data_IF_305436997101
#
_entry.id   IF_305436997101
#
_cell.length_a   1.000
_cell.length_b   1.000
_cell.length_c   1.000
_cell.angle_alpha   90.00
_cell.angle_beta   90.00
_cell.angle_gamma   90.00
#
_symmetry.space_group_name_H-M   'P 1'
#
loop_
_entity.id
_entity.type
_entity.pdbx_description
1 polymer ?
#
# COMPACT_ATOMS: atom_id res chain seq x y z
N UNK A 1 -2.15 3.51 -16.91
CA UNK A 1 -2.90 2.42 -16.10
C UNK A 1 -4.23 2.15 -16.31
N UNK A 2 -4.24 0.83 -16.68
CA UNK A 2 -5.82 0.77 -16.78
C UNK A 2 -6.15 -0.19 -15.02
N UNK A 3 -6.42 0.34 -14.14
CA UNK A 3 -6.95 0.29 -12.88
C UNK A 3 -7.89 -0.97 -12.88
N UNK A 4 -8.79 -0.35 -13.93
CA UNK A 4 -9.99 -1.78 -14.37
C UNK A 4 -9.92 -3.14 -14.64
N UNK A 5 -8.40 -3.41 -14.90
CA UNK A 5 -7.25 -4.68 -15.22
C UNK A 5 -6.86 -5.63 -14.12
N UNK A 6 -7.02 -4.61 -12.49
CA UNK A 6 -6.00 -5.47 -11.74
C UNK A 6 -7.89 -6.32 -10.88
N UNK A 7 -7.26 -7.10 -10.37
CA UNK A 7 -8.36 -8.16 -9.64
C UNK A 7 -9.04 -7.12 -9.00
N UNK A 8 -10.20 -7.76 -8.24
CA UNK A 8 -10.76 -7.26 -7.43
C UNK A 8 -10.06 -6.89 -6.17
N UNK A 9 -9.79 -8.19 -5.37
CA UNK A 9 -8.51 -7.83 -4.52
C UNK A 9 -7.21 -6.72 -4.10
N UNK A 10 -6.85 -7.06 -5.92
CA UNK A 10 -6.00 -5.62 -6.13
C UNK A 10 -6.46 -4.28 -6.05
N UNK A 11 -7.48 -3.97 -6.16
CA UNK A 11 -8.44 -2.83 -6.64
C UNK A 11 -8.56 -2.37 -5.15
N UNK A 12 -9.09 -3.42 -4.17
CA UNK A 12 -9.28 -3.25 -2.92
C UNK A 12 -8.33 -2.78 -1.69
N UNK A 13 -7.37 -3.71 -2.41
CA UNK A 13 -5.66 -3.29 -1.67
C UNK A 13 -5.48 -1.76 -2.00
N UNK A 14 -5.74 -0.99 -3.45
CA UNK A 14 -4.75 0.07 -3.27
C UNK A 14 -6.36 1.37 -2.89
N UNK A 15 -7.56 0.94 -3.13
CA UNK A 15 -8.39 1.56 -2.16
C UNK A 15 -7.70 1.75 -0.39
N UNK A 16 -7.43 0.82 -0.09
CA UNK A 16 -7.16 0.81 1.29
C UNK A 16 -5.95 0.94 1.78
N UNK A 17 -4.53 0.91 0.46
CA UNK A 17 -3.35 2.19 0.45
C UNK A 17 -3.71 3.54 0.78
N UNK A 18 -4.76 4.07 -0.20
CA UNK A 18 -5.50 5.42 -0.40
C UNK A 18 -6.21 5.90 0.98
N UNK A 19 -7.10 5.14 1.57
CA UNK A 19 -7.14 5.15 3.09
C UNK A 19 -6.38 5.36 4.05
N UNK A 20 -5.45 4.34 4.13
CA UNK A 20 -3.81 4.91 4.85
C UNK A 20 -3.31 6.08 4.76
N UNK A 21 -2.87 6.52 3.84
CA UNK A 21 -2.51 7.82 3.53
C UNK A 21 -2.72 9.10 3.90
N UNK A 22 -4.02 8.60 3.57
CA UNK A 22 -5.68 9.56 4.44
C UNK A 22 -5.31 10.00 5.40
N UNK A 23 -5.06 8.91 6.53
CA UNK A 23 -5.60 8.80 7.74
C UNK A 23 -3.84 9.16 8.31
N UNK A 24 -3.09 8.81 7.97
CA UNK A 24 -2.00 9.50 8.27
C UNK A 24 -1.17 10.90 8.03
N UNK A 25 -2.30 11.61 7.47
CA UNK A 25 -2.02 13.00 6.84
C UNK A 25 -0.57 12.98 5.51
N UNK A 26 -0.79 11.72 4.85
CA UNK A 26 0.26 11.89 3.59
C UNK A 26 -0.50 11.95 2.50
N UNK A 27 0.08 12.85 1.76
CA UNK A 27 -0.32 13.42 0.45
C UNK A 27 -0.33 12.49 -0.75
N UNK A 28 1.16 11.70 -0.39
CA UNK A 28 1.23 10.35 -1.94
C UNK A 28 1.04 9.19 -1.36
N UNK A 29 0.25 8.60 -1.89
CA UNK A 29 0.28 7.16 -2.00
C UNK A 29 1.44 6.12 -2.58
N UNK A 30 2.27 5.75 -1.42
CA UNK A 30 3.43 4.83 -2.37
C UNK A 30 3.43 3.84 -1.44
N UNK A 31 4.68 2.57 -2.66
CA UNK A 31 4.83 1.50 -2.18
C UNK A 31 4.72 0.73 -0.89
N UNK A 32 5.02 1.23 -0.14
CA UNK A 32 4.99 1.34 1.43
C UNK A 32 3.68 1.14 1.82
N UNK A 33 2.50 1.98 1.39
CA UNK A 33 1.30 1.81 1.81
C UNK A 33 0.16 0.93 1.19
N UNK A 34 0.74 0.51 -0.03
CA UNK A 34 0.43 -0.73 -0.95
C UNK A 34 0.51 -1.78 -0.40
N UNK A 35 1.80 -2.21 0.23
CA UNK A 35 2.37 -3.28 1.09
C UNK A 35 1.49 -3.60 2.33
N UNK A 36 2.16 -1.99 2.68
CA UNK A 36 0.56 -2.65 3.87
C UNK A 36 -0.78 -3.04 3.93
N UNK A 37 -1.06 -2.52 3.42
CA UNK A 37 -2.67 -2.51 2.77
C UNK A 37 -2.33 -4.29 2.36
N UNK A 38 -1.54 -4.72 1.64
CA UNK A 38 -1.75 -5.87 0.88
C UNK A 38 -1.51 -6.70 2.27
N UNK A 39 -0.53 -6.59 2.90
CA UNK A 39 -0.25 -7.74 4.65
C UNK A 39 -1.45 -7.82 5.30
N UNK A 40 -2.24 -6.79 5.27
CA UNK A 40 -3.26 -6.30 6.30
C UNK A 40 -4.52 -6.90 5.12
N UNK A 41 -4.88 -7.44 3.99
CA UNK A 41 -5.68 -7.94 3.24
C UNK A 41 -5.90 -9.12 3.81
N UNK A 42 -7.62 -9.67 4.31
CA UNK A 42 -7.63 -10.52 4.41
C UNK A 42 -8.38 -11.21 3.36
N UNK A 43 -8.04 -12.42 3.42
CA UNK A 43 -8.49 -13.31 2.18
C UNK A 43 -7.33 -13.02 0.95
N UNK A 44 -6.59 -12.02 1.44
CA UNK A 44 -5.04 -11.44 0.18
C UNK A 44 -4.62 -13.45 -0.11
N UNK A 45 -3.37 -12.85 -1.06
CA UNK A 45 -2.66 -13.89 -1.38
C UNK A 45 -1.11 -13.35 -1.03
N UNK A 46 -0.67 -12.13 -0.50
CA UNK A 46 0.51 -11.60 -0.06
C UNK A 46 0.99 -12.42 0.88
N UNK A 47 0.22 -12.62 1.98
CA UNK A 47 1.08 -13.18 3.00
C UNK A 47 1.15 -14.48 2.95
N UNK A 48 0.02 -15.40 2.11
CA UNK A 48 0.75 -16.87 1.62
C UNK A 48 1.76 -17.11 0.98
N UNK A 49 1.69 -16.33 -0.09
CA UNK A 49 2.98 -16.11 -0.61
C UNK A 49 4.62 -16.17 -0.08
N UNK A 50 4.23 -14.97 1.17
CA UNK A 50 5.34 -14.89 1.47
C UNK A 50 5.98 -15.61 2.67
N UNK A 51 4.97 -16.55 2.99
CA UNK A 51 5.12 -17.60 4.19
C UNK A 51 5.57 -18.90 3.33
N UNK A 52 5.19 -19.23 1.50
CA UNK A 52 5.61 -20.32 0.88
C UNK A 52 7.02 -19.62 0.44
N UNK A 53 7.43 -18.64 0.70
CA UNK A 53 9.26 -17.98 0.48
C UNK A 53 9.82 -18.00 1.84
N UNK A 54 9.32 -18.69 3.32
CA UNK A 54 9.83 -18.64 4.00
C UNK A 54 10.18 -17.17 5.10
N UNK A 55 9.62 -16.45 3.95
CA UNK A 55 9.63 -15.12 5.21
C UNK A 55 8.72 -14.90 6.57
N UNK A 56 9.08 -13.74 7.24
CA UNK A 56 7.87 -14.37 8.57
C UNK A 56 7.14 -12.30 8.54
N UNK A 57 5.89 -13.17 7.56
CA UNK A 57 4.82 -11.76 6.87
C UNK A 57 4.53 -10.94 8.43
N UNK A 58 4.58 -11.22 10.03
CA UNK A 58 4.30 -10.52 11.11
C UNK A 58 5.41 -9.32 11.10
N UNK A 59 6.48 -9.81 10.67
CA UNK A 59 7.54 -8.98 10.67
C UNK A 59 7.50 -7.75 9.78
N UNK A 60 7.29 -8.35 8.67
CA UNK A 60 6.78 -7.39 7.12
C UNK A 60 5.92 -6.34 7.72
N UNK A 61 4.84 -6.90 8.04
CA UNK A 61 4.05 -6.02 7.93
C UNK A 61 3.91 -5.06 9.73
N UNK A 62 5.23 -4.95 10.37
CA UNK A 62 5.54 -4.15 11.27
C UNK A 62 6.37 -3.33 10.90
N UNK A 63 7.48 -3.62 9.85
CA UNK A 63 8.44 -3.05 8.82
C UNK A 63 7.38 -1.99 8.03
N UNK A 64 6.47 -2.58 7.87
CA UNK A 64 5.43 -1.89 6.45
C UNK A 64 5.21 -0.82 7.46
N UNK A 65 4.16 -0.96 8.53
CA UNK A 65 3.85 -0.30 9.24
C UNK A 65 4.77 1.04 9.61
N UNK A 66 5.82 0.89 10.03
CA UNK A 66 7.30 1.77 11.02
C UNK A 66 7.13 2.25 9.28
N UNK A 67 7.69 2.01 8.18
CA UNK A 67 7.87 3.16 6.70
C UNK A 67 7.18 3.84 6.82
N UNK A 68 5.39 3.57 7.11
CA UNK A 68 4.51 4.29 6.31
C UNK A 68 4.08 5.51 7.69
N UNK A 69 4.31 5.31 8.90
CA UNK A 69 4.67 5.76 9.99
C UNK A 69 6.03 7.12 9.86
N UNK A 70 6.98 6.82 9.18
CA UNK A 70 8.25 7.64 8.79
C UNK A 70 8.22 8.52 7.77
N UNK A 71 6.92 8.09 6.93
CA UNK A 71 6.81 9.38 5.54
C UNK A 71 6.11 10.60 5.98
N UNK A 72 6.60 11.57 5.04
CA UNK A 72 6.35 12.99 4.94
C UNK A 72 4.45 12.97 5.62
N UNK A 73 4.37 13.69 6.75
CA UNK A 73 2.76 14.67 6.56
C UNK A 73 2.55 15.78 6.05
N UNK A 74 1.85 15.72 5.78
CA UNK A 74 1.24 17.43 5.23
C UNK A 74 -0.06 18.15 5.76
N UNK A 75 -0.19 19.10 6.38
CA UNK A 75 -1.40 19.31 7.17
C UNK A 75 -2.07 20.81 6.30
N UNK A 76 -2.94 20.96 6.25
CA UNK A 76 -3.69 21.82 4.69
C UNK A 76 -3.00 21.91 3.54
N UNK A 77 -3.36 20.94 2.94
CA UNK A 77 -3.87 20.55 1.96
C UNK A 77 -5.19 19.26 1.89
N UNK A 78 -6.30 20.10 1.67
CA UNK A 78 -7.72 19.42 1.19
C UNK A 78 -8.12 18.71 0.28
N UNK A 79 -6.85 17.75 -0.34
CA UNK A 79 -7.06 17.26 -1.03
C UNK A 79 -7.32 15.36 -0.68
N UNK A 80 -7.48 14.73 -1.89
CA UNK A 80 -7.39 13.41 -1.78
C UNK A 80 -5.31 12.95 -2.14
N UNK A 81 -5.11 12.20 -1.44
CA UNK A 81 -3.87 11.31 -1.64
C UNK A 81 -3.92 11.27 -3.32
N UNK A 82 -2.49 11.62 -3.90
CA UNK A 82 -2.52 11.00 -5.20
C UNK A 82 -1.17 9.83 -5.29
N UNK A 83 -1.06 9.09 -6.75
CA UNK A 83 -0.17 8.21 -6.50
C UNK A 83 1.28 8.77 -6.77
N UNK A 84 1.92 8.14 -6.12
CA UNK A 84 3.70 8.85 -6.30
C UNK A 84 4.29 8.61 -7.40
N UNK A 85 5.12 8.65 -7.81
CA UNK A 85 5.99 8.24 -9.07
C UNK A 85 6.68 6.87 -8.96
N UNK A 86 7.03 6.75 -7.73
CA UNK A 86 7.84 5.34 -7.26
C UNK A 86 6.15 4.64 -7.42
N UNK A 87 5.49 4.67 -6.66
CA UNK A 87 4.11 3.42 -7.13
C UNK A 87 3.66 3.37 -7.93
N UNK A 88 2.97 4.23 -9.22
CA UNK A 88 3.35 4.36 -10.45
C UNK A 88 4.10 3.33 -11.15
N UNK A 89 5.33 3.48 -11.06
CA UNK A 89 6.53 3.15 -11.59
C UNK A 89 6.12 1.74 -11.44
N UNK A 90 5.94 0.75 -9.92
CA UNK A 90 5.70 -0.56 -9.24
C UNK A 90 4.59 -0.91 -10.52
N UNK A 91 3.37 -0.16 -10.13
CA UNK A 91 2.13 -0.62 -11.13
C UNK A 91 1.85 -1.12 -12.72
N UNK A 92 3.18 -0.21 -13.40
CA UNK A 92 3.08 -0.11 -14.57
C UNK A 92 4.04 -1.50 -14.55
N UNK A 93 4.74 -2.16 -13.75
CA UNK A 93 5.75 -3.47 -14.14
C UNK A 93 4.71 -4.49 -13.99
N UNK A 94 3.56 -4.45 -13.18
CA UNK A 94 2.88 -5.49 -13.18
C UNK A 94 2.02 -5.97 -13.88
#
# INVERSE_FOLDING_TARGET
MRLDKLTVKSQEALEAAAALASSHSQQEITPEHLLAALLDQAEGVAVPILQKLGANPALLKDRAGEAVASLPRVYGSGGQPHLSNALNKVLQKA
#
